data_IF_524395884196
#
_entry.id   IF_524395884196
#
_cell.length_a   1.000
_cell.length_b   1.000
_cell.length_c   1.000
_cell.angle_alpha   90.00
_cell.angle_beta   90.00
_cell.angle_gamma   90.00
#
_symmetry.space_group_name_H-M   'P 1'
#
loop_
_entity.id
_entity.type
_entity.pdbx_description
1 polymer ?
#
# COMPACT_ATOMS: atom_id res chain seq x y z
N UNK A 1 9.27 -11.79 -6.51
CA UNK A 1 8.57 -10.51 -7.88
C UNK A 1 6.67 -10.68 -7.35
N UNK A 2 5.89 -10.05 -6.19
CA UNK A 2 5.21 -10.46 -6.19
C UNK A 2 3.86 -9.84 -7.27
N UNK A 3 3.44 -10.40 -7.98
CA UNK A 3 2.78 -9.36 -8.94
C UNK A 3 1.61 -8.71 -8.86
N UNK A 4 0.76 -7.31 -8.21
CA UNK A 4 -0.36 -7.31 -7.72
C UNK A 4 -1.32 -5.98 -9.16
N UNK A 5 -2.27 -6.32 -8.73
CA UNK A 5 -3.04 -5.64 -9.88
C UNK A 5 -3.80 -4.72 -9.21
N UNK A 6 -3.81 -3.75 -10.24
CA UNK A 6 -4.18 -2.16 -9.69
C UNK A 6 -5.38 -2.21 -10.28
N UNK A 7 -6.79 -2.14 -9.84
CA UNK A 7 -7.72 -1.15 -10.24
C UNK A 7 -8.19 -0.09 -9.73
N UNK A 8 -7.92 1.02 -10.53
CA UNK A 8 -8.25 2.53 -10.43
C UNK A 8 -9.08 3.26 -11.59
N UNK A 9 -10.27 3.82 -11.34
CA UNK A 9 -10.97 4.07 -12.24
C UNK A 9 -10.62 5.94 -13.25
N UNK A 10 -9.69 6.68 -12.50
CA UNK A 10 -9.04 7.77 -12.55
C UNK A 10 -7.59 7.80 -13.03
N UNK A 11 -7.35 8.00 -14.36
CA UNK A 11 -5.96 7.66 -15.18
C UNK A 11 -5.06 8.36 -14.45
N UNK A 12 -5.14 9.50 -14.32
CA UNK A 12 -4.32 10.61 -13.36
C UNK A 12 -3.50 10.04 -12.22
N UNK A 13 -4.50 9.39 -11.78
CA UNK A 13 -3.86 8.83 -9.80
C UNK A 13 -2.86 7.37 -10.44
N UNK A 14 -3.19 6.84 -11.18
CA UNK A 14 -2.57 5.42 -11.63
C UNK A 14 -1.26 6.18 -11.08
N UNK A 15 -0.39 6.57 -11.59
CA UNK A 15 0.79 6.70 -11.74
C UNK A 15 1.79 7.08 -10.08
N UNK A 16 0.63 7.91 -9.44
CA UNK A 16 1.30 8.01 -8.09
C UNK A 16 0.57 6.86 -7.55
N UNK A 17 -0.33 5.76 -7.50
CA UNK A 17 -0.77 4.69 -6.45
C UNK A 17 0.18 3.19 -6.98
N UNK A 18 0.81 3.66 -8.72
CA UNK A 18 1.72 2.31 -9.02
C UNK A 18 2.63 2.63 -7.91
N UNK A 19 3.28 4.06 -8.28
CA UNK A 19 4.63 4.28 -7.48
C UNK A 19 4.75 3.79 -5.96
N UNK A 20 3.53 4.42 -5.43
CA UNK A 20 3.51 3.77 -3.88
C UNK A 20 3.60 1.83 -3.23
N UNK A 21 2.75 1.63 -4.52
CA UNK A 21 3.10 0.11 -4.61
C UNK A 21 4.25 -0.62 -5.00
N UNK A 22 4.58 0.20 -6.33
CA UNK A 22 6.60 -0.55 -6.24
C UNK A 22 7.39 -0.19 -5.71
N UNK A 23 7.64 1.25 -5.10
CA UNK A 23 8.25 1.14 -3.28
C UNK A 23 8.09 0.31 -2.84
N UNK A 24 6.54 0.17 -2.52
CA UNK A 24 6.33 -1.14 -0.96
C UNK A 24 6.83 -2.47 -2.39
N UNK A 25 7.73 -2.51 -2.79
CA UNK A 25 8.28 -3.98 -3.70
C UNK A 25 7.67 -4.20 -3.77
N UNK A 26 6.15 -4.14 -4.68
CA UNK A 26 5.26 -5.19 -6.15
C UNK A 26 5.81 -4.55 -7.35
N UNK A 27 5.82 -5.69 -8.33
CA UNK A 27 5.56 -5.30 -9.54
C UNK A 27 4.10 -5.35 -9.63
N UNK A 28 3.50 -4.05 -10.43
CA UNK A 28 2.33 -3.36 -10.55
C UNK A 28 1.63 -3.68 -11.86
N UNK A 29 0.73 -4.35 -12.58
CA UNK A 29 0.13 -4.04 -13.65
C UNK A 29 -1.20 -3.28 -13.16
N UNK A 30 -1.36 -1.99 -13.83
CA UNK A 30 -2.71 -0.95 -13.78
C UNK A 30 -3.30 -1.23 -14.48
N UNK A 31 -2.79 -1.80 -15.85
CA UNK A 31 -3.57 -1.64 -17.18
C UNK A 31 -4.74 -2.32 -17.21
N UNK A 32 -6.14 -2.11 -17.36
CA UNK A 32 -7.35 -2.55 -17.36
C UNK A 32 -8.16 -3.11 -18.87
N UNK A 33 -7.65 -4.46 -19.70
CA UNK A 33 -8.22 -4.77 -20.56
C UNK A 33 -9.33 -4.82 -20.55
N UNK A 34 -10.22 -4.53 -21.34
CA UNK A 34 -11.60 -4.38 -21.63
C UNK A 34 -12.39 -5.54 -21.23
N UNK A 35 -13.97 -5.15 -20.98
CA UNK A 35 -14.88 -6.53 -20.62
C UNK A 35 -14.30 -7.66 -20.19
N UNK A 36 -14.84 -8.78 -21.28
CA UNK A 36 -14.25 -10.28 -20.47
C UNK A 36 -13.07 -10.95 -20.68
N UNK A 37 -12.08 -9.98 -21.63
CA UNK A 37 -10.49 -10.67 -21.69
C UNK A 37 -9.84 -10.54 -20.42
N UNK A 38 -10.12 -9.27 -19.55
CA UNK A 38 -9.80 -9.31 -18.31
C UNK A 38 -10.15 -10.24 -17.18
N UNK A 39 -11.35 -10.96 -17.15
CA UNK A 39 -12.15 -12.02 -16.27
C UNK A 39 -11.06 -13.27 -16.74
N UNK A 40 -10.74 -13.17 -17.92
CA UNK A 40 -10.22 -14.55 -18.64
C UNK A 40 -8.60 -14.49 -18.29
N UNK A 41 -7.73 -13.54 -18.19
CA UNK A 41 -6.52 -13.17 -18.23
C UNK A 41 -6.20 -13.34 -16.33
N UNK A 42 -7.07 -12.92 -15.56
CA UNK A 42 -6.75 -13.09 -14.07
C UNK A 42 -7.04 -14.82 -13.91
N UNK A 43 -7.96 -15.26 -14.75
CA UNK A 43 -7.77 -16.90 -14.40
C UNK A 43 -6.89 -17.73 -15.10
N UNK A 44 -6.30 -16.96 -16.31
CA UNK A 44 -5.02 -17.93 -16.92
C UNK A 44 -3.63 -17.05 -16.00
N UNK A 45 -3.62 -16.23 -15.88
CA UNK A 45 -2.22 -15.56 -14.83
C UNK A 45 -2.83 -15.09 -13.98
N UNK A 46 -3.11 -15.24 -12.31
CA UNK A 46 -3.82 -14.49 -11.50
C UNK A 46 -2.76 -13.88 -10.59
N UNK A 47 -2.73 -12.73 -10.56
CA UNK A 47 -1.88 -11.89 -9.42
C UNK A 47 -2.19 -12.71 -8.30
N UNK A 48 -1.07 -11.82 -7.34
CA UNK A 48 -0.89 -12.32 -6.24
C UNK A 48 -1.73 -11.65 -5.40
N UNK A 49 -1.88 -10.43 -5.58
CA UNK A 49 -3.41 -9.97 -4.99
C UNK A 49 -4.29 -8.70 -6.42
N UNK A 50 -5.23 -8.17 -5.91
CA UNK A 50 -6.05 -7.25 -6.79
C UNK A 50 -6.18 -6.41 -5.77
N UNK A 51 -5.95 -5.52 -6.11
CA UNK A 51 -5.13 -4.00 -5.09
C UNK A 51 -6.95 -2.90 -5.62
N UNK A 52 -7.80 -2.26 -5.13
CA UNK A 52 -9.14 -1.84 -6.02
C UNK A 52 -9.09 -0.41 -4.75
N UNK A 53 -9.05 0.69 -5.38
CA UNK A 53 -9.11 2.35 -4.96
C UNK A 53 -10.42 2.40 -4.80
N UNK A 54 -10.76 2.67 -3.67
CA UNK A 54 -12.28 3.06 -3.19
C UNK A 54 -12.85 4.66 -3.10
N UNK A 55 -11.52 5.60 -3.77
CA UNK A 55 -11.23 6.93 -3.16
C UNK A 55 -12.21 7.68 -3.68
N UNK A 56 -12.71 7.20 -5.33
CA UNK A 56 -13.65 8.04 -6.43
C UNK A 56 -14.54 7.27 -6.04
N UNK A 57 -14.56 5.73 -6.55
CA UNK A 57 -15.69 5.30 -7.45
C UNK A 57 -16.41 3.79 -6.46
N UNK A 58 -16.48 3.91 -5.06
CA UNK A 58 -16.22 2.73 -4.19
C UNK A 58 -17.66 1.74 -4.76
N UNK A 59 -19.06 2.29 -5.44
CA UNK A 59 -19.71 1.51 -6.22
C UNK A 59 -19.37 0.81 -6.86
N UNK A 60 -18.49 1.34 -7.92
CA UNK A 60 -18.06 0.32 -8.87
C UNK A 60 -16.51 -0.33 -8.61
N UNK A 61 -15.73 -0.29 -7.55
CA UNK A 61 -15.15 -1.33 -7.17
C UNK A 61 -15.66 -2.40 -5.90
N UNK A 62 -16.67 -1.68 -5.49
CA UNK A 62 -17.72 -3.05 -4.57
C UNK A 62 -18.33 -3.95 -5.93
N UNK A 63 -18.64 -3.25 -7.07
CA UNK A 63 -19.49 -4.48 -8.56
C UNK A 63 -19.06 -5.11 -8.75
N UNK A 64 -17.34 -4.63 -8.99
CA UNK A 64 -16.02 -5.18 -9.39
C UNK A 64 -15.30 -6.65 -8.75
N UNK A 65 -15.51 -6.30 -7.74
CA UNK A 65 -14.98 -7.38 -6.22
C UNK A 65 -16.14 -8.56 -6.46
N UNK A 66 -17.83 -7.96 -6.23
CA UNK A 66 -18.60 -9.07 -6.27
C UNK A 66 -18.12 -9.89 -7.39
N UNK A 67 -18.04 -9.07 -8.77
CA UNK A 67 -17.78 -10.87 -9.94
C UNK A 67 -16.60 -10.81 -10.07
N UNK A 68 -15.43 -10.62 -9.44
CA UNK A 68 -13.99 -11.27 -9.11
C UNK A 68 -15.02 -12.81 -8.24
N UNK A 69 -15.67 -12.39 -7.21
CA UNK A 69 -15.76 -13.64 -6.14
C UNK A 69 -17.00 -14.87 -6.75
N UNK A 70 -17.58 -13.77 -7.93
CA UNK A 70 -18.72 -14.83 -8.74
C UNK A 70 -18.20 -15.53 -9.55
N UNK A 71 -16.90 -15.49 -9.85
CA UNK A 71 -16.29 -16.92 -10.52
C UNK A 71 -15.21 -17.36 -9.84
N UNK A 72 -15.32 -19.27 -10.56
CA UNK A 72 -14.59 -20.06 -9.80
C UNK A 72 -13.01 -19.57 -9.93
N UNK A 73 -12.54 -19.62 -11.25
CA UNK A 73 -11.70 -19.01 -11.91
C UNK A 73 -10.62 -17.87 -10.79
N UNK A 74 -11.27 -16.97 -10.22
CA UNK A 74 -10.78 -15.31 -9.98
C UNK A 74 -11.17 -15.56 -8.27
N UNK A 75 -11.97 -16.09 -7.61
CA UNK A 75 -12.88 -16.28 -6.12
C UNK A 75 -11.73 -16.16 -5.44
N UNK A 76 -10.81 -17.18 -5.55
CA UNK A 76 -9.34 -17.36 -4.76
C UNK A 76 -8.61 -16.03 -4.70
N UNK A 77 -8.66 -14.97 -4.80
CA UNK A 77 -7.39 -14.28 -5.39
C UNK A 77 -8.02 -13.50 -4.31
N UNK A 78 -6.56 -12.81 -3.37
CA UNK A 78 -7.54 -11.76 -2.14
C UNK A 78 -7.20 -10.54 -3.31
N UNK A 79 -8.24 -10.11 -1.84
CA UNK A 79 -8.71 -8.43 -2.89
C UNK A 79 -8.37 -7.29 -1.58
N UNK A 80 -7.60 -6.38 -1.85
CA UNK A 80 -7.32 -5.15 -1.11
C UNK A 80 -7.97 -3.58 -1.52
N UNK A 81 -8.61 -3.71 -0.73
CA UNK A 81 -9.57 -2.61 -0.53
C UNK A 81 -8.60 -1.36 -0.18
N UNK A 82 -8.16 -0.48 -0.92
CA UNK A 82 -7.82 0.73 -0.35
C UNK A 82 -8.46 2.22 -0.53
N UNK A 83 -8.37 2.84 0.43
CA UNK A 83 -9.23 4.43 0.75
C UNK A 83 -10.34 4.37 0.81
N UNK A 84 -11.27 5.45 0.17
CA UNK A 84 -12.42 5.92 0.60
C UNK A 84 -12.98 6.27 1.81
N UNK A 85 -13.80 6.79 1.89
CA UNK A 85 -14.45 7.46 3.08
C UNK A 85 -15.27 6.57 3.40
N UNK A 86 -15.57 6.41 5.12
CA UNK A 86 -15.73 5.34 5.70
C UNK A 86 -17.19 4.82 5.98
N UNK A 87 -17.89 5.94 5.88
CA UNK A 87 -19.43 5.95 5.85
C UNK A 87 -19.78 5.02 4.05
N UNK A 88 -18.83 5.07 3.08
CA UNK A 88 -18.88 4.23 1.92
C UNK A 88 -18.46 3.24 1.94
N UNK A 89 -17.43 3.10 2.57
CA UNK A 89 -16.56 1.82 2.81
C UNK A 89 -17.39 0.87 3.93
N UNK A 90 -17.89 0.50 4.84
CA UNK A 90 -18.54 0.11 5.97
C UNK A 90 -19.55 -1.03 5.26
N UNK A 91 -20.57 -0.13 4.72
CA UNK A 91 -21.51 -1.03 3.43
C UNK A 91 -20.48 -2.30 2.63
N UNK A 92 -19.62 -1.95 2.32
CA UNK A 92 -18.34 -3.26 1.21
C UNK A 92 -18.43 -3.88 2.17
N UNK A 93 -17.51 -3.24 3.30
CA UNK A 93 -16.94 -4.56 4.60
C UNK A 93 -18.17 -5.24 4.75
N UNK A 94 -19.02 -5.14 5.23
CA UNK A 94 -20.64 -6.13 5.42
C UNK A 94 -20.52 -7.05 4.32
N UNK A 95 -20.42 -6.53 3.23
CA UNK A 95 -20.39 -7.24 1.84
C UNK A 95 -19.31 -8.35 1.36
N UNK A 96 -18.19 -7.69 1.60
CA UNK A 96 -16.99 -8.72 1.50
C UNK A 96 -15.89 -8.42 2.46
N UNK A 97 -17.00 -9.32 3.70
CA UNK A 97 -15.71 -9.43 4.69
C UNK A 97 -14.46 -10.17 4.57
N UNK A 98 -14.14 -10.63 3.49
CA UNK A 98 -13.20 -11.71 3.23
C UNK A 98 -11.85 -10.67 2.74
N UNK A 99 -12.64 -9.49 1.90
CA UNK A 99 -11.38 -8.70 1.87
C UNK A 99 -10.52 -8.02 2.91
N UNK A 100 -9.23 -7.85 2.79
CA UNK A 100 -8.26 -6.70 3.52
C UNK A 100 -9.07 -5.00 3.14
N UNK A 101 -8.86 -4.41 4.12
CA UNK A 101 -9.44 -2.68 3.83
C UNK A 101 -8.01 -2.12 4.70
N UNK A 102 -7.70 -1.06 3.53
CA UNK A 102 -6.79 -0.67 4.30
C UNK A 102 -6.78 1.17 3.75
N UNK A 103 -5.76 2.34 4.46
CA UNK A 103 -5.80 3.63 3.33
C UNK A 103 -4.89 3.75 2.66
N UNK A 104 -4.18 4.81 1.96
CA UNK A 104 -2.96 5.04 0.99
C UNK A 104 -2.28 5.50 2.36
N UNK A 105 -2.69 6.11 3.13
CA UNK A 105 -2.13 6.66 4.39
C UNK A 105 -1.61 5.40 5.07
N UNK A 106 -1.92 3.88 4.96
CA UNK A 106 -1.43 2.68 6.20
C UNK A 106 -0.65 1.68 5.31
N UNK A 107 -0.54 2.05 3.99
CA UNK A 107 0.42 1.32 2.96
C UNK A 107 2.13 1.76 3.22
N UNK A 108 1.89 2.69 3.98
CA UNK A 108 3.21 3.25 4.58
C UNK A 108 3.07 4.41 5.23
N UNK A 109 3.78 4.56 6.16
CA UNK A 109 3.99 5.44 7.30
C UNK A 109 4.26 7.16 6.68
N UNK A 110 4.59 6.76 5.46
CA UNK A 110 4.76 8.03 4.90
C UNK A 110 5.46 9.63 5.93
N UNK A 111 5.41 10.67 5.04
CA UNK A 111 6.72 11.55 5.72
C UNK A 111 5.76 12.27 6.59
N UNK A 112 6.50 13.75 7.17
CA UNK A 112 6.18 13.98 8.41
C UNK A 112 4.64 14.92 8.76
N UNK A 113 4.04 14.94 7.35
CA UNK A 113 2.99 15.71 7.46
C UNK A 113 1.99 14.44 7.76
N UNK A 114 1.99 13.12 7.42
CA UNK A 114 0.99 12.12 7.80
C UNK A 114 1.20 11.80 9.13
N UNK A 115 1.81 12.27 9.91
CA UNK A 115 2.18 11.83 11.35
C UNK A 115 0.28 11.98 12.56
N UNK A 116 -0.47 12.99 12.03
CA UNK A 116 -1.40 12.90 12.65
C UNK A 116 -2.71 12.04 12.22
N UNK A 117 -2.53 11.49 10.78
CA UNK A 117 -3.64 10.53 10.28
C UNK A 117 -2.89 9.33 10.59
N UNK A 118 -1.61 8.83 10.66
CA UNK A 118 -0.77 7.66 11.30
C UNK A 118 -1.06 7.40 12.69
N UNK A 119 -1.40 8.58 13.82
CA UNK A 119 -1.88 8.75 15.31
C UNK A 119 -3.32 8.20 15.18
N UNK A 120 -4.01 8.60 14.31
CA UNK A 120 -5.28 8.17 14.35
C UNK A 120 -5.69 6.94 14.06
N UNK A 121 -4.89 6.29 13.36
CA UNK A 121 -5.22 4.71 12.26
C UNK A 121 -4.50 3.73 13.70
N UNK A 122 -3.50 4.02 14.20
CA UNK A 122 -3.02 3.73 15.63
C UNK A 122 -3.85 3.72 16.60
N UNK A 123 -4.25 4.70 17.45
CA UNK A 123 -5.52 4.98 18.27
C UNK A 123 -6.44 4.10 17.95
N UNK A 124 -7.24 3.95 16.80
CA UNK A 124 -8.28 3.15 16.49
C UNK A 124 -8.11 1.81 16.31
N UNK A 125 -6.27 0.87 16.32
CA UNK A 125 -6.13 -0.54 16.14
C UNK A 125 -5.51 -0.47 17.73
N UNK A 126 -6.05 0.56 18.67
CA UNK A 126 -5.44 0.08 20.32
C UNK A 126 -4.19 0.40 21.01
N UNK A 127 -3.42 0.78 19.46
CA UNK A 127 -1.71 0.99 19.29
C UNK A 127 -1.77 2.55 20.65
N UNK A 128 -1.77 2.17 21.88
CA UNK A 128 -1.38 3.41 22.43
C UNK A 128 0.00 3.67 22.75
N UNK A 129 0.98 4.65 23.36
CA UNK A 129 2.34 5.12 23.89
C UNK A 129 1.69 3.94 24.89
N UNK A 130 2.71 3.27 24.79
CA UNK A 130 3.48 2.38 25.86
C UNK A 130 2.72 0.81 25.42
N UNK A 131 2.08 0.48 24.63
CA UNK A 131 1.87 -0.72 23.84
C UNK A 131 2.34 -1.30 22.63
N UNK A 132 2.54 -0.37 22.18
CA UNK A 132 2.97 -0.49 20.48
C UNK A 132 4.70 -0.92 20.88
N UNK A 133 5.22 -1.73 21.08
CA UNK A 133 6.22 -2.34 21.44
C UNK A 133 7.45 -2.51 20.52
N UNK A 134 6.89 -2.70 18.91
CA UNK A 134 7.86 -3.05 17.86
C UNK A 134 6.96 -2.66 16.11
N UNK A 135 7.88 -1.96 15.88
CA UNK A 135 7.25 -1.51 14.46
C UNK A 135 8.45 -1.76 13.48
N UNK A 136 8.49 -2.60 12.58
CA UNK A 136 9.16 -3.61 11.48
C UNK A 136 8.84 -2.64 10.33
N UNK A 137 10.34 -2.31 9.51
CA UNK A 137 10.24 -1.19 8.55
C UNK A 137 10.76 -2.11 7.49
N UNK A 138 9.77 -2.21 5.98
CA UNK A 138 10.23 -3.21 5.28
C UNK A 138 11.75 -3.23 4.19
N UNK A 139 11.92 -1.85 4.41
CA UNK A 139 13.06 -1.01 3.49
C UNK A 139 12.96 0.27 4.32
N UNK A 140 14.22 0.92 3.71
CA UNK A 140 14.75 1.87 4.16
C UNK A 140 14.32 3.35 3.45
N UNK A 141 13.38 3.21 2.19
CA UNK A 141 13.14 4.67 1.72
C UNK A 141 12.35 5.12 2.74
N UNK A 142 12.43 6.77 2.22
CA UNK A 142 12.16 8.00 2.93
C UNK A 142 10.39 8.05 3.03
N UNK A 143 9.29 7.24 2.65
CA UNK A 143 8.23 7.37 3.05
C UNK A 143 7.92 5.74 4.04
N UNK A 144 9.04 4.97 4.42
CA UNK A 144 8.93 3.81 5.04
C UNK A 144 9.67 4.47 6.14
N UNK A 145 11.04 5.48 5.96
CA UNK A 145 11.43 5.76 7.78
C UNK A 145 11.24 7.12 7.70
N UNK A 146 10.71 7.66 7.42
CA UNK A 146 10.00 8.87 7.43
C UNK A 146 9.34 9.82 8.89
N UNK A 147 8.64 8.55 9.71
CA UNK A 147 7.85 8.78 10.40
C UNK A 147 8.53 7.79 12.07
N UNK A 148 9.64 7.07 11.25
CA UNK A 148 10.51 6.10 12.47
C UNK A 148 10.65 6.77 13.51
N UNK A 149 11.65 7.89 13.67
CA UNK A 149 12.26 8.21 15.12
C UNK A 149 10.98 9.30 15.30
N UNK A 150 10.23 9.95 14.89
CA UNK A 150 8.64 9.90 15.23
C UNK A 150 8.37 9.18 16.68
N UNK A 151 7.93 7.80 15.96
CA UNK A 151 7.22 6.91 16.48
C UNK A 151 8.08 6.52 17.65
N UNK A 152 8.83 6.21 17.00
CA UNK A 152 9.90 5.24 18.34
C UNK A 152 9.67 6.30 19.90
N UNK A 153 10.26 7.78 19.22
CA UNK A 153 10.02 8.93 20.63
C UNK A 153 8.50 9.29 21.23
N UNK A 154 7.42 9.59 20.16
CA UNK A 154 6.13 9.21 20.76
C UNK A 154 5.67 7.93 21.45
N UNK A 155 5.61 7.08 21.05
CA UNK A 155 5.13 5.66 21.65
C UNK A 155 6.23 4.86 22.09
N UNK A 156 7.80 4.93 22.48
CA UNK A 156 8.72 4.58 23.06
C UNK A 156 9.01 3.11 22.49
N UNK A 157 7.91 2.93 21.14
CA UNK A 157 8.23 1.37 20.46
C UNK A 157 9.84 1.49 20.09
N UNK A 158 10.42 0.05 19.46
CA UNK A 158 10.86 -0.30 19.00
C UNK A 158 11.25 -0.19 17.43
N UNK A 159 12.36 0.18 16.48
CA UNK A 159 12.16 -0.10 15.31
C UNK A 159 12.67 -1.16 15.09
N UNK A 160 12.49 -1.72 13.97
CA UNK A 160 13.40 -3.06 13.62
C UNK A 160 13.62 -2.59 11.68
N UNK A 161 14.64 -2.80 11.03
CA UNK A 161 14.34 -2.86 9.59
C UNK A 161 15.52 -3.89 9.46
N UNK A 162 16.00 -4.26 8.09
CA UNK A 162 16.88 -5.01 8.05
C UNK A 162 18.49 -4.24 7.88
N UNK A 163 19.34 -5.00 8.08
CA UNK A 163 20.96 -4.34 8.36
C UNK A 163 21.44 -3.95 7.02
N UNK A 164 20.86 -4.15 5.96
CA UNK A 164 20.95 -3.41 4.26
C UNK A 164 20.11 -2.30 4.00
N UNK A 165 19.47 -1.73 4.93
CA UNK A 165 18.88 -0.54 5.38
C UNK A 165 19.19 0.30 6.11
N UNK A 166 19.74 -0.06 7.09
CA UNK A 166 19.61 0.58 8.22
C UNK A 166 20.38 2.35 8.24
N UNK A 167 21.25 2.20 7.09
CA UNK A 167 22.12 3.25 6.78
C UNK A 167 20.99 5.01 6.34
N UNK A 168 20.04 4.22 5.31
CA UNK A 168 19.13 4.98 5.22
C UNK A 168 18.21 5.75 6.18
N UNK A 169 17.77 4.86 7.33
CA UNK A 169 17.34 5.58 8.15
C UNK A 169 17.77 6.69 9.40
N UNK A 170 19.27 5.95 9.56
CA UNK A 170 20.46 6.52 10.65
C UNK A 170 20.60 8.08 10.31
N UNK A 171 21.27 7.58 9.08
CA UNK A 171 22.20 8.53 8.46
C UNK A 171 21.43 9.92 7.49
N UNK A 172 19.80 9.53 6.84
CA UNK A 172 19.05 9.84 6.15
C UNK A 172 20.09 9.94 4.64
N UNK A 173 20.62 8.68 3.99
CA UNK A 173 21.27 8.89 3.44
C UNK A 173 20.63 7.95 2.14
N UNK A 174 19.59 8.17 1.16
CA UNK A 174 18.66 7.67 0.55
C UNK A 174 19.25 6.92 -0.52
N UNK A 175 20.72 7.19 -0.69
CA UNK A 175 21.66 6.39 -1.19
C UNK A 175 22.25 5.21 -1.09
N UNK A 176 22.75 4.47 0.50
CA UNK A 176 22.64 3.68 1.26
C UNK A 176 22.69 2.33 0.60
N UNK A 177 23.40 1.62 0.49
CA UNK A 177 23.66 0.34 0.02
C UNK A 177 23.07 0.20 -1.57
N UNK A 178 22.05 0.77 -2.09
CA UNK A 178 21.91 1.14 -3.53
C UNK A 178 23.30 0.90 -4.68
N UNK A 179 23.18 0.10 -5.78
CA UNK A 179 23.83 -0.02 -6.78
C UNK A 179 23.80 0.89 -7.34
N UNK A 180 24.92 1.85 -8.21
CA UNK A 180 25.43 3.43 -8.37
C UNK A 180 24.01 3.67 -9.11
N UNK A 181 23.15 4.59 -9.21
CA UNK A 181 22.47 5.70 -9.77
C UNK A 181 22.86 5.65 -11.40
N UNK A 182 22.87 5.71 -12.57
CA UNK A 182 23.80 6.22 -13.76
C UNK A 182 24.26 7.73 -13.42
N UNK A 183 25.19 8.45 -13.67
CA UNK A 183 25.34 9.61 -13.47
C UNK A 183 24.82 10.63 -13.15
N UNK A 184 23.46 10.42 -14.41
CA UNK A 184 22.60 11.56 -14.41
C UNK A 184 21.74 12.12 -13.16
N UNK A 185 21.59 11.34 -12.53
CA UNK A 185 20.86 11.38 -10.82
C UNK A 185 21.79 12.12 -10.10
N UNK A 186 23.00 12.72 -10.32
CA UNK A 186 24.01 13.51 -9.38
C UNK A 186 24.06 14.61 -9.67
N UNK A 187 23.16 15.39 -10.98
CA UNK A 187 23.21 16.51 -11.21
C UNK A 187 21.81 17.49 -11.10
N UNK A 188 20.99 16.67 -9.88
CA UNK A 188 19.47 17.70 -9.46
C UNK A 188 19.49 17.78 -8.06
N UNK A 189 20.76 17.31 -7.37
CA UNK A 189 20.57 18.02 -5.85
C UNK A 189 22.05 18.56 -5.75
#
# INVERSE_FOLDING_TARGET
>A
MHCVKLIHWKSEEIDERTTILEAAGYDVDSNLPGGSQFFRQLGENPPSAIVIDLSRLPSQGRDFALQIRKRKTSRHIPLVFVGGAPQKVDPIKQLIPDASYTSWEEIDTGGSNKRHDLENELDRAGCQPGNLNLIVLTHGDFDHTGNAAYLRKKFGTKIAMHSADSGMAEQGDMFWNRNKPNFLIKLMT
#
